data_IF_289653520331
#
_entry.id   IF_289653520331
#
_cell.length_a   1.000
_cell.length_b   1.000
_cell.length_c   1.000
_cell.angle_alpha   90.00
_cell.angle_beta   90.00
_cell.angle_gamma   90.00
#
_symmetry.space_group_name_H-M   'P 1'
#
loop_
_entity.id
_entity.type
_entity.pdbx_description
1 polymer ?
#
# COMPACT_ATOMS: atom_id res chain seq x y z
N UNK A 1 21.18 -18.15 15.06
CA UNK A 1 20.74 -18.46 13.58
C UNK A 1 20.31 -16.95 13.51
N UNK A 2 20.71 -16.14 12.38
CA UNK A 2 20.81 -14.92 11.84
C UNK A 2 18.81 -15.14 11.39
N UNK A 3 18.29 -14.39 11.93
CA UNK A 3 16.80 -14.06 11.29
C UNK A 3 17.12 -13.43 10.09
N UNK A 4 16.97 -13.04 8.70
CA UNK A 4 17.10 -12.38 7.52
C UNK A 4 15.96 -12.28 7.21
N UNK A 5 15.57 -10.68 7.22
CA UNK A 5 14.46 -10.07 7.16
C UNK A 5 14.40 -9.82 5.99
N UNK A 6 13.46 -10.40 5.12
CA UNK A 6 13.16 -10.31 3.68
C UNK A 6 12.84 -9.05 3.55
N UNK A 7 12.44 -8.27 2.21
CA UNK A 7 12.16 -7.30 1.58
C UNK A 7 11.39 -7.57 0.38
N UNK A 8 10.45 -6.75 0.13
CA UNK A 8 9.96 -6.97 -1.53
C UNK A 8 10.14 -5.04 -1.76
N UNK A 9 10.21 -5.00 -3.31
CA UNK A 9 10.35 -4.02 -3.62
C UNK A 9 8.76 -2.90 -3.85
N UNK A 10 8.50 -1.85 -4.49
CA UNK A 10 7.55 -1.26 -5.05
C UNK A 10 6.92 -2.51 -5.99
N UNK A 11 7.20 -3.08 -7.00
CA UNK A 11 6.26 -3.89 -7.41
C UNK A 11 6.26 -5.19 -7.06
N UNK A 12 6.59 -5.54 -6.00
CA UNK A 12 6.09 -7.03 -4.96
C UNK A 12 5.13 -6.44 -4.28
N UNK A 13 5.13 -5.31 -3.72
CA UNK A 13 4.02 -4.84 -2.65
C UNK A 13 2.94 -4.58 -3.47
N UNK A 14 2.80 -3.83 -5.00
CA UNK A 14 1.60 -3.66 -6.00
C UNK A 14 1.43 -5.09 -6.57
N UNK A 15 1.73 -5.63 -7.08
CA UNK A 15 1.43 -7.38 -6.93
C UNK A 15 0.57 -8.03 -6.02
N UNK A 16 1.52 -8.02 -4.49
CA UNK A 16 0.84 -8.53 -3.37
C UNK A 16 -1.18 -8.11 -3.35
N UNK A 17 -0.31 -6.36 -3.07
CA UNK A 17 -1.71 -5.64 -2.59
C UNK A 17 -3.00 -5.77 -3.36
N UNK A 18 -2.85 -5.49 -4.76
CA UNK A 18 -3.65 -5.07 -6.21
C UNK A 18 -3.45 -3.80 -5.98
N UNK A 19 -2.64 -3.30 -4.88
CA UNK A 19 -3.26 -1.69 -5.37
C UNK A 19 -2.19 -0.98 -5.71
N UNK A 20 -1.91 0.08 -6.71
CA UNK A 20 -1.19 1.16 -7.25
C UNK A 20 0.24 1.59 -6.15
N UNK A 21 0.68 1.92 -6.30
CA UNK A 21 1.89 2.61 -5.39
C UNK A 21 1.88 4.01 -4.62
N UNK A 22 0.99 4.63 -5.89
CA UNK A 22 0.59 5.46 -5.09
C UNK A 22 -0.66 5.18 -4.08
N UNK A 23 -1.50 4.33 -4.42
CA UNK A 23 -2.46 4.15 -3.64
C UNK A 23 -1.97 3.49 -1.87
N UNK A 24 -1.04 2.79 -2.29
CA UNK A 24 -0.23 2.30 -0.59
C UNK A 24 0.85 3.41 -0.32
N UNK A 25 1.02 4.62 -0.72
CA UNK A 25 2.18 5.58 -0.25
C UNK A 25 0.84 6.25 0.52
N UNK A 26 -0.38 6.54 -0.20
CA UNK A 26 -1.50 7.48 0.45
C UNK A 26 -2.15 6.32 1.79
N UNK A 27 -1.97 4.87 1.86
CA UNK A 27 -2.68 4.31 2.52
C UNK A 27 -1.54 4.49 4.23
N UNK A 28 -0.30 4.57 3.84
CA UNK A 28 0.93 4.35 4.64
C UNK A 28 0.98 5.64 5.35
N UNK A 29 0.46 7.25 4.41
CA UNK A 29 0.64 8.28 5.29
C UNK A 29 -0.69 8.45 6.04
N UNK A 30 -2.17 7.63 5.32
CA UNK A 30 -3.07 7.51 6.65
C UNK A 30 -3.28 6.93 7.70
N UNK A 31 -1.73 6.17 7.77
CA UNK A 31 -1.52 5.06 9.24
C UNK A 31 -2.40 3.44 9.17
N UNK A 32 -3.32 3.44 7.60
CA UNK A 32 -3.61 2.44 7.54
C UNK A 32 -3.01 0.71 7.44
N UNK A 33 -1.84 1.35 6.74
CA UNK A 33 -0.74 0.82 6.76
C UNK A 33 0.56 0.85 7.41
N UNK A 34 1.18 0.13 8.72
CA UNK A 34 2.03 0.49 9.22
C UNK A 34 3.50 1.16 8.27
N UNK A 35 4.23 2.15 8.74
CA UNK A 35 5.27 3.06 7.38
C UNK A 35 6.65 1.91 8.01
N UNK A 36 6.72 1.01 7.02
CA UNK A 36 8.10 0.53 7.23
C UNK A 36 8.58 0.23 6.07
N UNK A 37 8.66 1.26 5.04
CA UNK A 37 9.73 1.12 3.86
C UNK A 37 10.86 1.62 4.50
N UNK A 38 12.05 1.76 3.85
CA UNK A 38 13.44 2.29 4.41
C UNK A 38 13.68 2.07 2.71
N UNK A 39 14.21 3.27 3.16
CA UNK A 39 15.07 3.86 2.05
C UNK A 39 16.62 2.68 0.91
N UNK A 40 16.10 2.71 -0.23
CA UNK A 40 17.85 1.53 -0.58
C UNK A 40 17.94 2.96 -1.77
N UNK A 41 19.53 2.32 -1.99
CA UNK A 41 19.62 3.08 -2.93
C UNK A 41 18.95 3.16 -4.46
N UNK A 42 17.96 2.01 -4.78
CA UNK A 42 17.95 1.80 -6.09
C UNK A 42 15.98 2.22 -6.01
N UNK A 43 15.53 2.53 -4.51
CA UNK A 43 14.19 2.93 -3.97
C UNK A 43 13.61 2.32 -2.82
N UNK A 44 12.15 2.96 -2.79
CA UNK A 44 11.78 2.10 -1.32
C UNK A 44 11.64 0.87 -1.68
N UNK A 45 12.16 0.06 -0.16
CA UNK A 45 11.50 -1.33 -0.02
C UNK A 45 11.07 -1.58 1.27
N UNK A 46 10.01 -2.55 1.46
CA UNK A 46 9.76 -2.49 2.26
C UNK A 46 9.69 -4.53 3.07
N UNK A 47 9.14 -4.40 4.58
CA UNK A 47 10.17 -5.77 5.08
C UNK A 47 8.44 -6.75 4.61
N UNK A 48 8.62 -8.09 4.25
CA UNK A 48 8.13 -8.96 3.58
C UNK A 48 6.98 -9.20 4.39
N UNK A 49 7.35 -9.58 5.54
CA UNK A 49 6.04 -9.76 6.32
C UNK A 49 5.31 -8.82 6.83
N UNK A 50 5.48 -7.61 6.84
CA UNK A 50 4.13 -6.29 6.69
C UNK A 50 4.14 -6.47 5.83
N UNK A 51 4.02 -6.74 4.95
CA UNK A 51 3.08 -7.19 3.15
C UNK A 51 2.10 -7.95 3.12
N UNK A 52 2.52 -8.63 3.63
CA UNK A 52 1.69 -10.07 3.67
C UNK A 52 0.64 -9.95 5.11
N UNK A 53 1.10 -9.52 6.07
CA UNK A 53 -0.34 -8.72 6.94
C UNK A 53 -1.51 -8.19 6.27
N UNK A 54 -0.24 -6.91 5.44
CA UNK A 54 -1.37 -6.00 4.65
C UNK A 54 -2.64 -6.93 3.52
N UNK A 55 -1.76 -7.71 3.02
CA UNK A 55 -2.30 -8.39 2.16
C UNK A 55 -3.25 -8.94 2.51
N UNK A 56 -3.30 -9.57 3.91
CA UNK A 56 -4.28 -10.69 4.77
C UNK A 56 -5.41 -9.82 5.34
N UNK A 57 -5.00 -8.74 5.66
CA UNK A 57 -5.97 -7.82 6.05
C UNK A 57 -6.97 -6.71 4.85
N UNK A 58 -6.67 -6.37 3.80
CA UNK A 58 -7.40 -6.11 2.55
C UNK A 58 -7.99 -7.24 2.44
N UNK A 59 -7.85 -8.31 2.09
CA UNK A 59 -8.65 -10.02 1.86
C UNK A 59 -9.91 -10.11 2.64
N UNK A 60 -9.42 -9.30 3.89
CA UNK A 60 -10.75 -9.41 4.73
C UNK A 60 -12.34 -9.08 4.08
N UNK A 61 -13.23 -9.42 4.44
CA UNK A 61 -14.42 -9.43 3.63
C UNK A 61 -15.06 -8.28 3.75
N UNK A 62 -15.30 -7.24 3.27
CA UNK A 62 -15.29 -5.40 3.02
C UNK A 62 -14.33 -4.69 3.30
N UNK A 63 -13.30 -5.10 3.80
CA UNK A 63 -11.94 -4.61 4.27
C UNK A 63 -11.37 -3.83 2.69
N UNK A 64 -11.87 -4.41 1.60
CA UNK A 64 -11.07 -3.85 0.19
C UNK A 64 -11.21 -2.82 0.06
N UNK A 65 -13.41 -2.95 -0.31
CA UNK A 65 -14.26 -1.59 -0.08
C UNK A 65 -13.63 -0.54 0.69
N UNK A 66 -13.61 -0.96 1.76
CA UNK A 66 -13.52 0.31 2.83
C UNK A 66 -12.11 0.43 2.31
N UNK A 67 -10.77 0.08 1.88
CA UNK A 67 -9.72 0.58 1.87
C UNK A 67 -10.17 1.13 0.37
N UNK A 68 -10.60 0.67 -0.34
CA UNK A 68 -11.08 1.85 -1.71
C UNK A 68 -11.08 3.06 -1.58
N UNK A 69 -12.63 3.13 -0.64
CA UNK A 69 -13.13 4.27 -0.33
C UNK A 69 -12.38 5.17 0.67
N UNK A 70 -11.20 4.74 0.90
CA UNK A 70 -10.25 6.42 1.35
C UNK A 70 -9.17 6.33 0.95
N UNK A 71 -9.27 5.82 -1.13
CA UNK A 71 -8.19 6.34 -1.93
C UNK A 71 -8.74 7.54 -2.16
N UNK A 72 -8.01 8.25 -2.50
CA UNK A 72 -8.72 10.20 -3.15
C UNK A 72 -9.28 9.57 -4.57
N UNK A 73 -10.60 10.10 -4.62
CA UNK A 73 -11.47 9.60 -5.56
C UNK A 73 -10.59 9.95 -6.95
N UNK A 74 -10.98 8.97 -7.83
CA UNK A 74 -11.06 9.05 -8.62
C UNK A 74 -12.05 9.93 -9.45
N UNK A 75 -12.61 10.85 -8.76
CA UNK A 75 -13.48 11.75 -8.99
C UNK A 75 -12.66 13.20 -9.81
N UNK A 76 -12.41 13.17 -10.93
CA UNK A 76 -12.39 14.09 -11.89
C UNK A 76 -13.87 14.94 -11.59
N UNK A 77 -13.63 15.84 -10.64
CA UNK A 77 -15.04 16.72 -10.23
C UNK A 77 -14.49 17.94 -10.74
N UNK A 78 -14.01 17.78 -11.99
CA UNK A 78 -13.38 18.91 -12.43
C UNK A 78 -15.15 20.05 -12.63
N UNK A 79 -15.32 20.92 -11.51
CA UNK A 79 -16.28 21.97 -12.07
C UNK A 79 -16.58 22.27 -13.02
N UNK A 80 -17.68 22.09 -14.08
CA UNK A 80 -17.51 22.59 -15.16
C UNK A 80 -18.25 24.02 -14.31
N UNK A 81 -17.73 24.75 -14.61
CA UNK A 81 -18.46 26.04 -14.75
C UNK A 81 -18.82 26.81 -15.71
N UNK A 82 -20.58 26.53 -15.84
CA UNK A 82 -21.13 27.23 -17.19
C UNK A 82 -20.95 28.47 -17.35
#
# INVERSE_FOLDING_TARGET
MRNATTHYTADDVVARTGFTLSAVLWLEHLGVFPSSACHHSHGRIWIAAEVDEWTRFIDEPGVREWVESLLPGSDSDEPTIR
#
